data_IF_922622712514
#
_entry.id   IF_922622712514
#
_cell.length_a   1.000
_cell.length_b   1.000
_cell.length_c   1.000
_cell.angle_alpha   90.00
_cell.angle_beta   90.00
_cell.angle_gamma   90.00
#
_symmetry.space_group_name_H-M   'P 1'
#
loop_
_entity.id
_entity.type
_entity.pdbx_description
1 polymer ?
#
# COMPACT_ATOMS: atom_id res chain seq x y z
N UNK A 1 42.22 -27.11 8.85
CA UNK A 1 41.63 -25.32 8.26
C UNK A 1 41.71 -25.04 7.48
N UNK A 2 40.12 -24.73 7.00
CA UNK A 2 39.59 -24.39 6.07
C UNK A 2 39.46 -22.92 6.66
N UNK A 3 40.26 -22.33 5.35
CA UNK A 3 39.99 -20.50 5.21
C UNK A 3 38.87 -20.31 4.36
N UNK A 4 37.64 -20.04 5.02
CA UNK A 4 36.46 -19.22 4.41
C UNK A 4 36.96 -18.30 4.07
N UNK A 5 37.89 -17.92 2.54
CA UNK A 5 37.92 -16.58 2.29
C UNK A 5 36.36 -16.14 1.73
N UNK A 6 35.89 -14.88 2.76
CA UNK A 6 34.80 -14.51 2.17
C UNK A 6 35.39 -13.25 1.48
N UNK A 7 35.55 -13.63 -0.24
CA UNK A 7 35.98 -12.82 -0.65
C UNK A 7 35.35 -11.25 -0.91
N UNK A 8 36.17 -10.48 -1.62
CA UNK A 8 35.43 -8.80 -1.85
C UNK A 8 34.51 -8.67 -2.56
N UNK A 9 34.11 -10.29 -3.32
CA UNK A 9 32.51 -10.25 -3.98
C UNK A 9 31.65 -10.17 -3.22
N UNK A 10 31.94 -11.50 -2.24
CA UNK A 10 30.82 -11.47 -0.77
C UNK A 10 30.55 -10.27 0.16
N UNK A 11 31.29 -9.80 0.09
CA UNK A 11 31.36 -8.56 0.63
C UNK A 11 30.72 -7.28 0.21
N UNK A 12 30.55 -7.05 -1.28
CA UNK A 12 29.73 -6.45 -2.07
C UNK A 12 28.51 -6.85 -2.18
N UNK A 13 28.42 -8.16 -2.40
CA UNK A 13 27.21 -8.98 -2.32
C UNK A 13 26.19 -8.20 -0.94
N UNK A 14 26.77 -8.79 0.09
CA UNK A 14 26.15 -8.51 1.55
C UNK A 14 25.89 -6.90 1.42
N UNK A 15 26.81 -6.06 1.27
CA UNK A 15 26.45 -4.61 1.48
C UNK A 15 25.60 -3.94 0.86
N UNK A 16 25.35 -4.24 -0.29
CA UNK A 16 23.84 -3.97 -1.57
C UNK A 16 23.08 -4.33 -0.85
N UNK A 17 23.02 -5.53 -0.10
CA UNK A 17 21.74 -6.39 0.37
C UNK A 17 21.04 -5.16 1.76
N UNK A 18 22.21 -4.85 2.55
CA UNK A 18 22.06 -4.12 3.29
C UNK A 18 21.82 -2.78 3.19
N UNK A 19 22.12 -1.80 1.95
CA UNK A 19 22.01 -0.89 1.13
C UNK A 19 20.40 -0.43 1.06
N UNK A 20 19.82 -1.50 0.44
CA UNK A 20 18.33 -1.92 0.15
C UNK A 20 17.56 -2.24 0.81
N UNK A 21 17.79 -3.23 2.25
CA UNK A 21 16.88 -2.82 3.56
C UNK A 21 16.93 -1.24 4.21
N UNK A 22 17.98 -1.17 4.57
CA UNK A 22 18.13 0.46 5.00
C UNK A 22 16.92 1.15 3.92
N UNK A 23 17.41 1.92 2.74
CA UNK A 23 16.45 2.07 1.86
C UNK A 23 14.91 2.27 1.98
N UNK A 24 14.72 1.12 1.73
CA UNK A 24 13.23 0.30 1.69
C UNK A 24 12.80 0.93 3.40
N UNK A 25 13.16 1.05 4.31
CA UNK A 25 13.03 1.48 5.60
C UNK A 25 12.91 3.16 6.21
N UNK A 26 14.10 3.19 5.29
CA UNK A 26 13.58 4.76 5.29
C UNK A 26 12.39 5.42 4.56
N UNK A 27 12.43 5.02 3.12
CA UNK A 27 10.99 5.11 2.37
C UNK A 27 10.08 4.46 2.95
N UNK A 28 9.84 3.77 3.65
CA UNK A 28 8.28 3.18 4.36
C UNK A 28 8.30 4.26 5.80
N UNK A 29 9.30 4.67 6.44
CA UNK A 29 9.40 5.64 7.69
C UNK A 29 8.25 6.85 7.22
N UNK A 30 9.57 7.52 6.07
CA UNK A 30 8.76 8.87 5.79
C UNK A 30 7.45 8.47 5.46
N UNK A 31 6.83 7.61 4.21
CA UNK A 31 6.08 7.37 4.19
C UNK A 31 4.79 7.61 4.86
N UNK A 32 5.11 6.62 5.96
CA UNK A 32 4.31 6.54 7.07
C UNK A 32 4.01 7.85 7.96
N UNK A 33 5.39 8.50 7.89
CA UNK A 33 5.56 9.99 9.16
C UNK A 33 4.53 10.98 8.17
N UNK A 34 4.00 11.50 6.72
CA UNK A 34 3.92 11.92 6.12
C UNK A 34 2.41 11.95 5.75
N UNK A 35 1.86 10.83 5.84
CA UNK A 35 0.61 9.69 5.61
C UNK A 35 -0.52 10.24 6.68
N UNK A 36 0.37 8.84 8.05
CA UNK A 36 -0.56 8.42 9.14
C UNK A 36 -1.30 9.38 10.00
N UNK A 37 -0.34 10.34 10.49
CA UNK A 37 -0.99 11.13 11.27
C UNK A 37 -2.37 11.70 10.84
N UNK A 38 -2.25 12.32 9.74
CA UNK A 38 -3.45 13.18 9.16
C UNK A 38 -4.53 12.40 8.60
N UNK A 39 -4.34 11.35 8.86
CA UNK A 39 -5.75 10.45 8.12
C UNK A 39 -6.98 10.54 8.17
N UNK A 40 -7.29 10.93 10.17
CA UNK A 40 -8.69 11.16 10.45
C UNK A 40 -9.07 12.61 10.63
N UNK A 41 -8.14 13.55 10.34
CA UNK A 41 -8.72 14.69 10.30
C UNK A 41 -9.40 15.94 9.77
N UNK A 42 -9.64 14.98 8.23
CA UNK A 42 -11.18 15.05 7.49
C UNK A 42 -12.05 14.28 7.75
N UNK A 43 -13.22 14.93 6.97
CA UNK A 43 -14.34 14.18 7.22
C UNK A 43 -14.26 12.99 5.75
N UNK A 44 -14.75 12.07 5.62
CA UNK A 44 -15.04 11.69 4.00
C UNK A 44 -15.31 12.49 3.31
N UNK A 45 -15.25 11.66 2.09
CA UNK A 45 -15.04 12.28 1.18
C UNK A 45 -16.63 12.14 0.47
N UNK A 46 -17.67 12.87 -0.14
CA UNK A 46 -18.57 12.61 -0.21
C UNK A 46 -18.68 11.09 -1.70
N UNK A 47 -19.49 10.46 -2.08
CA UNK A 47 -19.72 9.10 -3.14
C UNK A 47 -18.92 8.36 -2.67
N UNK A 48 -17.83 8.09 -3.04
CA UNK A 48 -17.44 6.69 -3.05
C UNK A 48 -16.88 6.11 -1.76
N UNK A 49 -15.61 7.50 -1.60
CA UNK A 49 -15.03 7.36 0.24
C UNK A 49 -16.47 6.87 1.27
N UNK A 50 -17.49 7.53 1.07
CA UNK A 50 -18.33 7.38 2.00
C UNK A 50 -19.31 5.77 1.85
N UNK A 51 -19.37 5.72 0.68
CA UNK A 51 -20.21 4.38 0.18
C UNK A 51 -18.98 3.04 0.35
N UNK A 52 -17.88 3.46 0.13
CA UNK A 52 -16.77 2.02 0.79
C UNK A 52 -16.93 2.04 2.80
N UNK A 53 -16.70 3.02 3.30
CA UNK A 53 -16.23 2.90 4.26
C UNK A 53 -17.77 2.50 5.30
N UNK A 54 -18.87 2.88 4.56
CA UNK A 54 -20.76 2.36 5.06
C UNK A 54 -20.18 0.76 4.51
N UNK A 55 -20.07 0.58 3.75
CA UNK A 55 -20.39 -0.85 3.28
C UNK A 55 -19.32 -1.44 4.35
N UNK A 56 -18.14 -1.34 4.44
CA UNK A 56 -17.19 -2.01 5.54
C UNK A 56 -17.69 -1.79 7.03
N UNK A 57 -18.61 -0.32 7.73
CA UNK A 57 -19.00 -0.97 8.87
C UNK A 57 -20.21 -1.35 8.47
N UNK A 58 -21.01 -1.69 7.69
CA UNK A 58 -22.19 -2.86 7.85
C UNK A 58 -21.67 -4.18 7.81
N UNK A 59 -20.82 -4.34 6.73
CA UNK A 59 -19.94 -5.91 7.21
C UNK A 59 -19.37 -6.44 8.57
N UNK A 60 -19.25 -5.27 9.56
CA UNK A 60 -19.07 -6.07 10.71
C UNK A 60 -20.43 -5.56 11.45
N UNK A 61 -21.37 -4.83 11.15
CA UNK A 61 -22.37 -5.05 11.77
C UNK A 61 -23.40 -6.35 12.00
N UNK A 62 -23.17 -6.66 10.78
CA UNK A 62 -24.14 -7.90 10.01
C UNK A 62 -23.46 -9.12 10.27
N UNK A 63 -22.22 -9.05 10.44
CA UNK A 63 -20.90 -10.48 9.77
C UNK A 63 -20.91 -10.75 8.35
N UNK A 64 -21.55 -10.32 7.30
CA UNK A 64 -21.35 -10.92 6.00
C UNK A 64 -20.66 -10.00 5.06
N UNK A 65 -19.36 -10.38 5.27
CA UNK A 65 -18.15 -9.80 4.22
C UNK A 65 -18.15 -10.31 2.87
N UNK A 66 -19.39 -11.26 1.92
CA UNK A 66 -19.50 -11.84 0.93
C UNK A 66 -20.36 -10.67 0.29
N UNK A 67 -21.44 -10.35 0.67
CA UNK A 67 -22.49 -9.17 -0.03
C UNK A 67 -22.20 -8.18 0.66
N UNK A 68 -21.88 -7.09 -0.17
CA UNK A 68 -21.67 -5.51 0.10
C UNK A 68 -23.12 -5.18 0.70
N UNK A 69 -23.25 -4.56 1.49
CA UNK A 69 -24.49 -3.93 1.64
C UNK A 69 -24.24 -2.13 2.05
N UNK A 70 -25.11 -1.27 1.52
CA UNK A 70 -25.35 0.30 1.98
C UNK A 70 -26.58 0.49 2.41
N UNK A 71 -27.02 1.01 3.51
CA UNK A 71 -28.22 1.31 4.05
C UNK A 71 -28.86 -0.19 4.72
N UNK A 72 -27.96 -1.29 4.76
CA UNK A 72 -28.95 -2.67 4.98
C UNK A 72 -29.24 -3.21 3.59
N UNK A 73 -29.29 -2.63 2.47
CA UNK A 73 -29.79 -3.16 0.70
C UNK A 73 -28.50 -3.30 0.14
N UNK A 74 -28.31 -4.52 -0.49
CA UNK A 74 -27.20 -4.93 -1.65
C UNK A 74 -27.20 -3.98 -2.70
N UNK A 75 -25.56 -3.61 -2.10
CA UNK A 75 -24.71 -3.09 -3.50
C UNK A 75 -23.90 -3.99 -3.83
N UNK A 76 -24.50 -4.40 -5.12
CA UNK A 76 -23.68 -5.10 -5.85
C UNK A 76 -22.59 -4.33 -6.88
N UNK A 77 -22.16 -3.08 -6.65
CA UNK A 77 -21.40 -2.76 -7.85
C UNK A 77 -20.15 -2.54 -7.84
N UNK A 78 -19.67 -2.74 -6.33
CA UNK A 78 -17.97 -3.22 -5.86
C UNK A 78 -17.59 -4.28 -5.45
N UNK A 79 -16.34 -4.75 -5.46
CA UNK A 79 -16.18 -5.85 -5.14
C UNK A 79 -15.63 -5.89 -3.71
N UNK A 80 -16.29 -6.87 -2.77
CA UNK A 80 -16.40 -6.76 -1.25
C UNK A 80 -14.75 -6.68 -0.62
N UNK A 81 -13.97 -6.87 -1.59
CA UNK A 81 -12.10 -7.12 -1.19
C UNK A 81 -11.66 -5.64 -0.47
N UNK A 82 -11.94 -4.70 -0.99
CA UNK A 82 -11.60 -3.53 -0.37
C UNK A 82 -12.52 -3.20 0.86
N UNK A 83 -13.94 -3.21 1.07
CA UNK A 83 -14.64 -2.75 2.02
C UNK A 83 -14.33 -3.80 2.99
N UNK A 84 -13.63 -5.25 2.94
CA UNK A 84 -13.42 -6.17 3.72
C UNK A 84 -11.96 -5.64 4.40
N UNK A 85 -11.36 -5.18 3.82
CA UNK A 85 -9.98 -4.87 4.55
C UNK A 85 -10.03 -3.46 5.18
N UNK A 86 -11.00 -2.26 5.10
CA UNK A 86 -11.20 -1.60 5.73
C UNK A 86 -12.10 -1.77 6.82
N UNK A 87 -12.86 -2.68 6.71
CA UNK A 87 -14.09 -3.43 7.70
C UNK A 87 -12.64 -4.45 9.01
N UNK A 88 -11.56 -4.67 9.10
CA UNK A 88 -10.92 -5.16 9.61
C UNK A 88 -9.92 -4.04 10.39
N UNK A 89 -9.70 -3.13 9.61
CA UNK A 89 -9.01 -2.02 9.91
C UNK A 89 -9.92 -1.12 10.59
N UNK A 90 -11.86 -1.37 10.88
CA UNK A 90 -12.09 -0.58 11.17
C UNK A 90 -12.70 -1.33 13.12
N UNK A 91 -12.39 -2.80 12.79
CA UNK A 91 -12.58 -3.74 13.77
C UNK A 91 -11.20 -3.42 14.99
N UNK A 92 -10.06 -3.00 14.30
CA UNK A 92 -9.00 -2.89 15.57
C UNK A 92 -9.07 -1.69 16.02
N UNK A 93 -9.41 -0.36 15.20
CA UNK A 93 -8.87 0.98 15.25
C UNK A 93 -10.50 1.71 15.93
N UNK A 94 -11.75 1.03 15.84
CA UNK A 94 -12.60 1.58 16.05
C UNK A 94 -13.13 2.04 14.55
N UNK A 95 -14.60 2.40 14.49
CA UNK A 95 -15.44 2.95 13.55
C UNK A 95 -15.25 4.52 13.04
N UNK A 96 -14.52 4.96 12.30
CA UNK A 96 -13.92 6.36 12.13
C UNK A 96 -13.24 6.60 10.54
N UNK A 97 -12.97 7.79 10.13
CA UNK A 97 -12.05 8.19 9.11
C UNK A 97 -11.32 7.62 9.29
N UNK A 98 -10.15 7.63 10.10
CA UNK A 98 -9.02 7.02 10.31
C UNK A 98 -8.72 5.58 9.90
N UNK A 99 -9.63 4.88 10.58
CA UNK A 99 -9.84 3.21 10.06
C UNK A 99 -10.29 3.16 8.50
N UNK A 100 -11.37 3.89 7.83
CA UNK A 100 -11.43 3.56 6.86
C UNK A 100 -10.13 4.41 5.90
N UNK A 101 -9.16 4.99 5.75
CA UNK A 101 -8.33 5.37 5.15
C UNK A 101 -7.03 4.09 5.25
N UNK A 102 -6.62 4.30 6.29
CA UNK A 102 -5.48 3.19 6.93
C UNK A 102 -4.85 1.91 5.60
N UNK A 103 -5.75 1.46 5.40
CA UNK A 103 -5.65 0.07 4.53
C UNK A 103 -4.84 1.32 3.27
N UNK A 104 -5.27 2.31 2.28
CA UNK A 104 -4.97 2.72 1.96
C UNK A 104 -2.96 3.75 1.98
N UNK A 105 -3.29 3.99 2.91
CA UNK A 105 -1.76 4.34 3.71
C UNK A 105 -0.80 3.41 3.37
N UNK A 106 -0.99 2.44 4.28
CA UNK A 106 -0.55 1.12 4.14
C UNK A 106 -0.12 0.86 2.19
N UNK A 107 -1.32 0.57 1.79
CA UNK A 107 -0.86 0.24 0.28
C UNK A 107 0.31 1.53 -0.53
N UNK A 108 0.38 2.36 -0.14
CA UNK A 108 0.87 3.50 -0.82
C UNK A 108 2.38 2.98 -0.10
N UNK A 109 2.62 2.78 1.30
CA UNK A 109 3.73 2.58 1.75
C UNK A 109 4.52 1.29 0.91
N UNK A 110 3.56 0.31 1.04
CA UNK A 110 4.15 -0.85 0.27
C UNK A 110 4.48 -0.29 -1.45
N UNK A 111 3.45 0.05 -2.13
CA UNK A 111 3.62 1.07 -3.13
C UNK A 111 4.82 1.50 -3.58
N UNK A 112 5.38 2.62 -2.40
CA UNK A 112 6.29 3.16 -2.59
C UNK A 112 7.82 2.41 -2.54
N UNK A 113 7.65 1.26 -1.67
CA UNK A 113 8.94 0.08 -1.46
C UNK A 113 8.97 -0.49 -2.82
N UNK A 114 7.98 -1.38 -3.08
CA UNK A 114 7.96 -2.20 -4.61
C UNK A 114 8.53 -1.06 -5.87
N UNK A 115 8.04 -0.03 -6.35
CA UNK A 115 8.63 0.85 -6.74
C UNK A 115 10.14 0.99 -6.69
N UNK A 116 10.65 1.25 -5.69
CA UNK A 116 12.09 1.26 -5.50
C UNK A 116 12.71 0.14 -5.33
N UNK A 117 12.34 -1.14 -5.17
CA UNK A 117 12.78 -2.46 -5.07
C UNK A 117 12.86 -2.64 -6.79
N UNK A 118 11.84 -2.24 -7.51
CA UNK A 118 12.01 -2.84 -9.20
C UNK A 118 13.01 -1.16 -9.87
N UNK A 119 12.59 -0.17 -9.53
CA UNK A 119 13.53 0.71 -10.30
C UNK A 119 15.30 0.01 -10.07
N UNK A 120 15.70 -0.16 -8.89
CA UNK A 120 17.01 -0.62 -8.03
C UNK A 120 17.52 -1.83 -9.37
N UNK A 121 16.23 -2.65 -9.13
CA UNK A 121 16.72 -4.10 -9.85
C UNK A 121 16.60 -4.03 -11.54
N UNK A 122 16.11 -2.85 -12.13
CA UNK A 122 16.06 -2.76 -13.65
C UNK A 122 16.87 -2.06 -13.73
N UNK A 123 17.32 -0.70 -13.13
CA UNK A 123 18.56 0.13 -13.48
C UNK A 123 19.46 0.10 -12.14
N UNK A 124 19.23 0.98 -11.55
CA UNK A 124 19.84 1.22 -10.22
C UNK A 124 19.68 1.91 -8.93
N UNK A 125 20.60 1.65 -8.12
CA UNK A 125 19.76 2.02 -6.75
C UNK A 125 19.35 3.56 -6.82
N UNK A 126 20.11 4.31 -7.04
CA UNK A 126 20.09 5.95 -7.32
C UNK A 126 18.28 6.01 -8.10
N UNK A 127 17.89 5.57 -9.34
CA UNK A 127 17.20 5.66 -10.33
C UNK A 127 15.57 5.09 -9.35
N UNK A 128 15.85 3.81 -8.69
CA UNK A 128 14.88 3.22 -7.86
C UNK A 128 14.56 4.45 -6.48
N UNK A 129 15.32 5.27 -5.72
CA UNK A 129 15.18 6.48 -5.08
C UNK A 129 14.52 7.55 -5.74
N UNK A 130 14.57 7.70 -6.85
CA UNK A 130 14.53 9.02 -7.41
C UNK A 130 12.91 8.49 -8.35
N UNK A 131 12.65 7.47 -8.75
CA UNK A 131 11.28 6.86 -9.29
C UNK A 131 10.29 6.86 -8.08
N UNK A 132 10.65 6.31 -6.37
CA UNK A 132 10.09 6.31 -5.48
C UNK A 132 10.17 7.82 -5.20
N UNK A 133 10.66 8.79 -5.19
CA UNK A 133 10.13 10.55 -4.86
C UNK A 133 9.58 11.06 -5.51
N UNK A 134 9.71 11.19 -6.90
CA UNK A 134 8.86 11.08 -7.58
C UNK A 134 7.25 10.82 -7.93
N UNK A 135 7.60 9.41 -7.38
CA UNK A 135 5.76 8.90 -7.39
C UNK A 135 5.11 9.05 -6.19
N UNK A 136 6.21 9.18 -4.97
CA UNK A 136 5.40 9.58 -3.96
C UNK A 136 5.39 11.53 -3.49
N UNK A 137 5.60 12.39 -4.42
CA UNK A 137 6.26 13.49 -4.72
C UNK A 137 4.37 14.11 -6.00
N UNK A 138 4.52 12.80 -6.56
CA UNK A 138 3.35 13.06 -7.56
C UNK A 138 1.64 13.27 -6.53
N UNK A 139 1.14 14.18 -7.46
CA UNK A 139 -0.05 15.45 -6.81
C UNK A 139 -1.40 14.32 -6.78
N UNK A 140 -1.65 13.34 -7.64
CA UNK A 140 -3.09 12.71 -8.05
C UNK A 140 -2.46 11.33 -7.57
N UNK A 141 -1.66 10.57 -7.22
CA UNK A 141 -1.05 9.27 -6.36
C UNK A 141 -1.51 10.02 -4.64
N UNK A 142 -1.16 11.21 -4.46
CA UNK A 142 -0.92 11.68 -3.39
C UNK A 142 -2.68 12.25 -2.29
N UNK A 143 -3.38 12.28 -3.42
CA UNK A 143 -5.12 12.26 -3.28
C UNK A 143 -5.91 11.17 -3.05
N UNK A 144 -5.19 10.04 -3.92
CA UNK A 144 -6.09 8.91 -3.85
C UNK A 144 -5.79 8.22 -3.04
N UNK A 145 -4.42 7.89 -2.08
CA UNK A 145 -3.89 7.83 -1.36
C UNK A 145 -4.23 8.41 0.26
N UNK A 146 -4.79 9.07 0.20
CA UNK A 146 -5.87 9.92 1.42
C UNK A 146 -6.90 9.54 1.04
N UNK A 147 -7.75 9.15 0.69
CA UNK A 147 -8.72 8.98 0.52
C UNK A 147 -9.23 7.24 0.63
N UNK A 148 -11.05 6.79 1.16
CA UNK A 148 -10.96 5.53 1.34
C UNK A 148 -11.14 4.70 -0.11
N UNK A 149 -10.62 4.99 -0.78
CA UNK A 149 -10.88 4.48 -2.47
C UNK A 149 -10.44 3.55 -2.86
N UNK A 150 -11.09 2.14 -3.76
CA UNK A 150 -10.74 0.99 -4.03
C UNK A 150 -9.09 1.19 -5.25
N UNK A 151 -8.96 2.15 -5.84
CA UNK A 151 -8.18 2.19 -6.75
C UNK A 151 -6.62 2.07 -6.05
N UNK A 152 -6.14 2.66 -5.10
CA UNK A 152 -4.93 2.27 -4.64
C UNK A 152 -4.63 1.47 -4.48
N UNK A 153 -5.64 0.06 -4.14
CA UNK A 153 -5.23 -1.35 -4.06
C UNK A 153 -5.06 -1.97 -5.29
N UNK A 154 -6.44 -1.85 -5.91
CA UNK A 154 -6.76 -2.28 -7.16
C UNK A 154 -5.13 -1.36 -8.69
N UNK A 155 -4.76 -0.57 -8.35
CA UNK A 155 -3.45 -0.55 -9.20
C UNK A 155 -2.12 -1.27 -8.46
N UNK A 156 -1.90 -1.36 -7.22
CA UNK A 156 -1.24 -2.18 -6.43
C UNK A 156 -1.15 -3.49 -7.29
N UNK A 157 -2.00 -4.45 -7.02
CA UNK A 157 -2.72 -5.58 -7.49
C UNK A 157 -2.17 -6.11 -9.17
N UNK A 158 -2.54 -4.70 -9.77
CA UNK A 158 -2.27 -5.08 -10.95
C UNK A 158 -0.28 -4.77 -10.94
N UNK A 159 -0.31 -3.57 -10.55
CA UNK A 159 1.52 -4.02 -10.13
C UNK A 159 2.08 -4.95 -10.34
N UNK A 160 1.60 -5.42 -9.24
CA UNK A 160 2.42 -6.73 -8.83
C UNK A 160 2.15 -8.13 -9.66
N UNK A 161 0.93 -8.11 -9.97
CA UNK A 161 0.73 -9.05 -11.18
C UNK A 161 1.91 -9.11 -12.86
N UNK A 162 1.63 -7.33 -12.87
CA UNK A 162 2.70 -7.22 -14.07
C UNK A 162 4.59 -7.67 -13.95
N UNK A 163 4.47 -7.14 -12.75
CA UNK A 163 6.52 -7.55 -11.85
C UNK A 163 5.95 -8.96 -11.67
N UNK A 164 5.30 -9.67 -11.25
CA UNK A 164 5.23 -11.44 -11.34
C UNK A 164 5.63 -12.02 -12.42
N UNK A 165 4.76 -11.27 -13.60
CA UNK A 165 5.11 -11.89 -14.46
C UNK A 165 6.08 -11.97 -15.74
N UNK A 166 6.87 -10.50 -15.24
CA UNK A 166 8.27 -10.16 -15.65
C UNK A 166 9.23 -11.38 -15.40
N UNK A 167 9.25 -11.43 -13.92
CA UNK A 167 10.46 -12.25 -13.54
C UNK A 167 10.50 -13.88 -13.92
N UNK A 168 8.82 -14.15 -14.33
CA UNK A 168 8.48 -15.77 -14.55
C UNK A 168 9.21 -16.01 -15.70
N UNK A 169 9.49 -14.67 -16.62
CA UNK A 169 10.29 -14.92 -18.39
C UNK A 169 11.41 -14.84 -17.98
N UNK A 170 11.86 -14.32 -17.28
CA UNK A 170 12.92 -14.42 -16.97
C UNK A 170 14.21 -15.34 -16.14
#
# INVERSE_FOLDING_TARGET
MVHTATGPVAALLTRDRSSGLRDSALIAAVAALSFIPWLGRLHLFDWDEINFAEGAREMLLTGNYRDVQIGFEAFAEKPPLFMGVQAFSMRIFGIGEFAARLPNAIVRIITLVGIYLLGRQLVDRRFGQWWALAYGGSLLPNLHFRSGIIDPLFNLLIFAGIVARFEFQH
#
